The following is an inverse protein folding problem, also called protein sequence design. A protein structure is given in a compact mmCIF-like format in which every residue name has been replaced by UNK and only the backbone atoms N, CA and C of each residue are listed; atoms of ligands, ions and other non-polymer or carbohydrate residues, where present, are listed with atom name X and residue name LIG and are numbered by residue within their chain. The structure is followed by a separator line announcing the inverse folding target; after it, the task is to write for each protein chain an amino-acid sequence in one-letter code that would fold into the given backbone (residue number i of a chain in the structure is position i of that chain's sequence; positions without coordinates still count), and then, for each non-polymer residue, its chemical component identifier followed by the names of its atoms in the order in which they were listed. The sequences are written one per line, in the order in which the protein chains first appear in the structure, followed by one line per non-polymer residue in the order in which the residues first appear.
data_IF_254920603091
#
_entry.id   IF_254920603091
#
_cell.length_a   1.000
_cell.length_b   1.000
_cell.length_c   1.000
_cell.angle_alpha   90.00
_cell.angle_beta   90.00
_cell.angle_gamma   90.00
#
_symmetry.space_group_name_H-M   'P 1'
#
loop_
_entity.id
_entity.type
_entity.pdbx_description
1 polymer ?
#
# COMPACT_ATOMS: atom_id res chain seq x y z
N UNK A 1 -7.58 20.16 3.19
CA UNK A 1 -9.16 19.59 3.40
C UNK A 1 -8.41 17.76 3.79
N UNK A 2 -7.34 17.66 2.52
CA UNK A 2 -6.76 15.38 2.58
C UNK A 2 -6.68 15.48 4.18
N UNK A 3 -5.97 15.90 5.15
CA UNK A 3 -5.59 15.59 6.04
C UNK A 3 -6.83 14.75 7.21
N UNK A 4 -7.78 15.94 7.28
CA UNK A 4 -8.97 15.82 7.81
C UNK A 4 -9.82 14.45 7.58
N UNK A 5 -9.30 14.43 6.23
CA UNK A 5 -10.33 12.99 5.38
C UNK A 5 -9.58 11.60 6.01
N UNK A 6 -8.04 11.74 5.66
CA UNK A 6 -7.34 10.88 6.60
C UNK A 6 -7.46 10.55 7.81
N UNK A 7 -7.58 11.51 8.61
CA UNK A 7 -8.02 11.02 10.14
C UNK A 7 -8.97 10.59 10.21
N UNK A 8 -10.33 10.81 9.41
CA UNK A 8 -11.66 10.56 9.54
C UNK A 8 -11.65 8.90 9.00
N UNK A 9 -11.06 8.88 7.79
CA UNK A 9 -11.39 7.32 7.49
C UNK A 9 -10.18 6.49 8.57
N UNK A 10 -9.19 7.03 9.19
CA UNK A 10 -8.56 6.00 9.98
C UNK A 10 -9.22 5.78 11.36
N UNK A 11 -10.11 6.87 11.30
CA UNK A 11 -10.77 6.26 13.36
C UNK A 11 -11.76 5.41 12.18
N UNK A 12 -12.81 5.53 11.34
CA UNK A 12 -13.54 4.48 10.81
C UNK A 12 -13.19 3.11 10.75
N UNK A 13 -11.56 3.22 9.98
CA UNK A 13 -10.58 1.98 9.93
C UNK A 13 -10.34 1.17 11.48
N UNK A 14 -9.98 2.06 12.36
CA UNK A 14 -10.22 1.35 13.26
C UNK A 14 -11.22 0.95 14.46
N UNK A 15 -12.08 2.02 13.91
CA UNK A 15 -13.53 1.37 14.95
C UNK A 15 -14.05 0.23 14.20
N UNK A 16 -13.90 0.29 13.57
CA UNK A 16 -14.35 -1.55 12.40
C UNK A 16 -13.23 -2.32 13.09
N UNK A 17 -12.48 -2.23 13.25
CA UNK A 17 -10.96 -3.56 13.38
C UNK A 17 -11.48 -3.83 14.51
N UNK A 18 -11.46 -2.88 15.69
CA UNK A 18 -11.84 -3.09 17.26
C UNK A 18 -12.84 -3.85 17.36
N UNK A 19 -13.95 -3.34 16.57
CA UNK A 19 -15.10 -3.46 17.35
C UNK A 19 -15.30 -5.22 16.33
N UNK A 20 -14.54 -5.87 15.67
CA UNK A 20 -14.53 -7.16 15.15
C UNK A 20 -13.94 -7.59 16.07
N UNK A 21 -12.60 -7.07 16.82
CA UNK A 21 -12.44 -7.77 17.72
C UNK A 21 -13.17 -8.06 18.72
N UNK A 22 -13.42 -7.23 19.51
CA UNK A 22 -14.17 -7.22 20.33
C UNK A 22 -15.68 -8.40 20.46
N UNK A 23 -15.93 -8.28 19.07
CA UNK A 23 -17.34 -9.42 19.12
C UNK A 23 -16.86 -10.26 18.58
N UNK A 24 -15.35 -10.58 18.20
CA UNK A 24 -14.77 -12.02 18.76
C UNK A 24 -14.75 -12.67 20.02
N UNK A 25 -14.46 -12.00 20.89
CA UNK A 25 -14.31 -12.03 22.25
C UNK A 25 -15.99 -12.32 22.78
N UNK A 26 -16.43 -11.12 22.50
CA UNK A 26 -18.24 -11.54 22.46
C UNK A 26 -19.35 -12.73 22.46
N UNK A 27 -18.73 -12.84 21.05
CA UNK A 27 -19.23 -14.48 20.34
C UNK A 27 -18.72 -15.82 20.94
N UNK A 28 -17.36 -15.98 21.31
CA UNK A 28 -16.67 -16.86 21.76
C UNK A 28 -17.52 -17.13 23.47
N UNK A 29 -16.98 -16.28 24.07
CA UNK A 29 -17.34 -16.41 25.18
C UNK A 29 -19.05 -16.78 25.61
N UNK A 30 -20.13 -15.85 25.01
CA UNK A 30 -21.45 -16.80 24.77
C UNK A 30 -21.74 -18.21 24.30
N UNK A 31 -21.14 -18.61 23.28
CA UNK A 31 -21.19 -19.76 22.74
C UNK A 31 -20.33 -20.93 23.97
N UNK A 32 -19.28 -20.28 24.34
CA UNK A 32 -18.62 -21.22 25.20
C UNK A 32 -19.57 -20.93 27.36
N UNK A 33 -20.70 -20.48 26.79
CA UNK A 33 -21.45 -20.50 28.04
C UNK A 33 -21.24 -19.20 29.21
N UNK A 34 -20.05 -18.43 28.86
CA UNK A 34 -19.46 -17.32 29.54
C UNK A 34 -20.70 -16.26 30.04
N UNK A 35 -20.98 -15.59 30.80
CA UNK A 35 -21.85 -14.51 30.83
C UNK A 35 -21.08 -13.17 30.53
N UNK A 36 -21.82 -12.47 29.27
CA UNK A 36 -21.27 -11.55 29.02
C UNK A 36 -22.17 -10.05 30.05
N UNK A 37 -21.51 -9.54 30.84
CA UNK A 37 -22.24 -8.18 31.57
C UNK A 37 -22.46 -7.18 30.32
N UNK A 38 -21.53 -6.89 29.37
CA UNK A 38 -21.91 -5.33 28.56
C UNK A 38 -20.70 -5.94 27.58
N UNK A 39 -21.12 -5.26 26.41
CA UNK A 39 -20.57 -5.44 24.91
C UNK A 39 -20.26 -3.96 25.12
N UNK A 40 -19.18 -3.36 24.68
CA UNK A 40 -19.09 -1.65 24.32
C UNK A 40 -18.09 -1.58 23.07
N UNK A 41 -18.84 -1.05 22.64
CA UNK A 41 -18.19 -0.38 20.90
C UNK A 41 -17.61 1.20 21.05
N UNK A 42 -16.55 1.57 21.42
CA UNK A 42 -15.91 3.10 21.79
C UNK A 42 -15.44 2.78 23.38
N UNK A 43 -15.12 3.45 23.73
CA UNK A 43 -14.60 4.19 25.42
C UNK A 43 -15.42 5.81 25.73
N UNK A 44 -15.35 5.99 26.90
CA UNK A 44 -15.95 6.95 27.40
C UNK A 44 -17.17 7.27 27.63
N UNK A 45 -17.46 8.12 27.05
CA UNK A 45 -19.21 8.74 27.91
C UNK A 45 -20.13 7.53 26.68
N UNK A 46 -21.19 7.32 27.40
CA UNK A 46 -22.04 5.86 26.63
C UNK A 46 -23.13 7.18 26.14
N UNK A 47 -22.98 7.50 24.65
CA UNK A 47 -23.86 7.36 23.72
C UNK A 47 -25.32 7.22 23.81
N UNK A 48 -25.53 5.74 23.43
CA UNK A 48 -26.37 4.64 23.10
C UNK A 48 -26.19 3.90 24.46
N UNK A 49 -27.42 3.39 24.62
CA UNK A 49 -27.48 1.54 25.13
C UNK A 49 -28.70 1.27 24.47
N UNK A 50 -28.43 -0.59 25.11
CA UNK A 50 -29.72 -1.38 25.01
C UNK A 50 -29.52 -2.33 25.86
N UNK A 51 -30.56 -2.87 26.82
CA UNK A 51 -30.70 -3.83 27.34
C UNK A 51 -31.74 -4.62 27.21
N UNK A 52 -31.96 -5.78 26.69
CA UNK A 52 -33.70 -6.57 26.22
C UNK A 52 -34.27 -6.77 28.39
N UNK A 53 -33.40 -7.36 29.01
CA UNK A 53 -33.43 -7.50 30.39
C UNK A 53 -32.60 -7.47 31.21
N UNK A 54 -32.63 -7.24 32.59
CA UNK A 54 -31.82 -6.60 33.34
C UNK A 54 -30.62 -7.94 33.38
N UNK A 55 -30.39 -8.93 33.17
CA UNK A 55 -29.89 -9.84 33.56
C UNK A 55 -28.94 -10.62 31.87
N UNK A 56 -29.31 -9.61 31.21
CA UNK A 56 -29.37 -9.95 29.26
C UNK A 56 -28.07 -8.75 29.24
N UNK A 57 -26.76 -9.42 28.27
CA UNK A 57 -26.18 -8.16 28.22
C UNK A 57 -26.27 -7.03 27.53
N UNK A 58 -25.56 -5.69 28.33
CA UNK A 58 -25.86 -4.63 27.79
C UNK A 58 -25.23 -4.48 26.63
N UNK A 59 -25.77 -3.84 25.30
CA UNK A 59 -24.76 -3.43 24.46
C UNK A 59 -24.85 -2.03 24.65
N UNK A 60 -23.65 -0.91 24.15
CA UNK A 60 -23.19 -0.15 24.33
C UNK A 60 -22.26 0.71 23.52
N UNK A 61 -22.81 1.97 22.71
CA UNK A 61 -22.13 2.87 21.97
C UNK A 61 -21.51 4.22 22.64
N UNK A 62 -20.08 4.25 22.22
CA UNK A 62 -19.62 5.38 23.18
C UNK A 62 -18.70 5.85 22.09
N UNK A 63 -18.80 7.43 23.19
CA UNK A 63 -18.24 8.53 22.45
C UNK A 63 -17.09 8.71 21.38
N UNK A 64 -16.34 7.63 21.96
CA UNK A 64 -14.67 7.63 21.48
C UNK A 64 -14.66 6.32 20.81
N UNK A 65 -14.40 6.32 19.16
CA UNK A 65 -14.74 5.08 18.73
C UNK A 65 -13.22 4.66 18.07
N UNK A 66 -12.22 4.57 19.45
CA UNK A 66 -11.07 4.92 18.98
C UNK A 66 -10.51 3.16 20.29
N UNK A 67 -11.96 2.18 19.99
CA UNK A 67 -11.45 1.28 20.91
C UNK A 67 -12.77 0.01 21.10
N UNK A 68 -13.08 -0.68 22.28
CA UNK A 68 -14.16 -1.14 22.48
C UNK A 68 -14.06 -2.43 23.57
N UNK A 69 -14.44 -2.78 24.13
CA UNK A 69 -14.39 -3.98 25.30
C UNK A 69 -15.71 -4.86 25.42
N UNK A 70 -15.73 -6.04 25.98
CA UNK A 70 -16.22 -6.94 26.58
C UNK A 70 -16.27 -6.90 28.10
N UNK A 71 -16.96 -6.91 28.76
CA UNK A 71 -17.26 -6.98 30.15
C UNK A 71 -17.88 -8.53 30.34
N UNK A 72 -17.24 -9.22 30.95
CA UNK A 72 -17.25 -10.67 31.43
C UNK A 72 -17.88 -10.99 32.72
N UNK A 73 -18.89 -11.64 33.47
CA UNK A 73 -18.40 -12.12 34.54
C UNK A 73 -17.55 -12.37 35.23
N UNK A 74 -16.82 -12.21 36.55
CA UNK A 74 -15.82 -12.06 36.86
C UNK A 74 -15.71 -12.36 38.09
N UNK A 75 -15.79 -13.33 39.15
CA UNK A 75 -15.67 -12.82 40.80
C UNK A 75 -14.40 -11.90 40.93
N UNK A 76 -13.51 -11.86 40.48
CA UNK A 76 -12.41 -10.44 40.88
C UNK A 76 -12.51 -9.66 40.67
N UNK A 77 -13.39 -8.69 39.97
CA UNK A 77 -14.19 -7.46 39.71
C UNK A 77 -15.14 -7.70 40.39
N UNK A 78 -16.37 -8.19 40.43
CA UNK A 78 -17.41 -8.07 41.13
C UNK A 78 -17.89 -8.89 41.75
N UNK A 79 -18.87 -8.76 43.28
CA UNK A 79 -19.33 -9.95 43.50
C UNK A 79 -20.08 -10.82 42.79
N UNK A 80 -20.29 -12.23 42.68
CA UNK A 80 -20.89 -12.56 42.31
C UNK A 80 -21.75 -13.86 43.04
N UNK A 81 -22.97 -14.67 42.71
CA UNK A 81 -24.17 -15.07 43.26
C UNK A 81 -23.53 -16.23 42.82
N UNK A 82 -23.79 -17.03 43.73
CA UNK A 82 -23.16 -18.76 43.76
C UNK A 82 -23.58 -19.41 42.31
N UNK A 83 -25.57 -19.30 42.29
CA UNK A 83 -25.53 -19.72 40.71
C UNK A 83 -25.22 -19.15 39.58
N UNK A 84 -24.67 -17.91 39.64
CA UNK A 84 -23.96 -17.56 38.32
C UNK A 84 -22.18 -17.95 38.19
N UNK A 85 -21.44 -18.26 39.49
CA UNK A 85 -20.26 -18.72 39.15
C UNK A 85 -20.19 -19.73 37.97
N UNK A 86 -20.64 -20.76 37.90
CA UNK A 86 -20.53 -21.87 36.67
C UNK A 86 -20.47 -20.34 35.44
N UNK A 87 -20.58 -19.46 34.99
CA UNK A 87 -20.88 -18.80 34.10
C UNK A 87 -19.37 -17.72 34.11
N UNK A 88 -19.26 -17.52 35.03
CA UNK A 88 -17.85 -16.75 35.44
C UNK A 88 -17.01 -16.80 34.57
N UNK A 89 -16.13 -15.95 33.86
CA UNK A 89 -14.97 -16.27 33.17
C UNK A 89 -13.72 -17.13 33.29
N UNK A 90 -13.53 -16.38 34.99
CA UNK A 90 -12.16 -17.01 35.84
C UNK A 90 -12.69 -18.38 36.16
N UNK A 91 -13.61 -19.14 36.65
CA UNK A 91 -14.15 -19.79 36.97
C UNK A 91 -14.07 -21.23 35.82
N UNK A 92 -13.56 -20.76 34.39
CA UNK A 92 -13.57 -21.42 33.17
C UNK A 92 -12.55 -22.54 33.35
N UNK A 93 -12.26 -23.38 32.61
CA UNK A 93 -11.17 -24.18 32.21
C UNK A 93 -10.64 -23.22 31.09
N UNK A 94 -8.98 -23.81 31.25
CA UNK A 94 -7.96 -22.80 30.64
C UNK A 94 -7.82 -23.14 29.42
N UNK A 95 -8.63 -23.70 28.50
CA UNK A 95 -9.31 -24.04 27.05
C UNK A 95 -10.31 -22.95 26.54
N UNK A 96 -11.49 -23.12 27.64
CA UNK A 96 -12.34 -21.65 27.28
C UNK A 96 -11.84 -20.17 27.11
N UNK A 97 -10.73 -20.20 28.60
CA UNK A 97 -10.14 -18.59 28.35
C UNK A 97 -9.36 -18.57 26.93
N UNK A 98 -8.85 -19.44 26.90
CA UNK A 98 -7.72 -19.47 25.99
C UNK A 98 -8.36 -19.09 24.37
N UNK A 99 -9.80 -19.61 24.54
CA UNK A 99 -10.84 -19.85 23.49
C UNK A 99 -10.72 -18.35 23.32
N UNK A 100 -11.47 -17.79 24.30
CA UNK A 100 -11.74 -16.36 24.84
C UNK A 100 -11.07 -15.20 24.00
N UNK A 101 -9.61 -15.69 24.72
CA UNK A 101 -8.68 -14.41 24.59
C UNK A 101 -8.34 -14.81 22.65
N UNK A 102 -8.04 -15.43 22.08
CA UNK A 102 -7.49 -15.99 20.74
C UNK A 102 -8.42 -15.82 19.87
N UNK A 103 -10.12 -15.58 20.12
CA UNK A 103 -10.78 -15.30 19.14
C UNK A 103 -10.67 -13.54 19.07
N UNK A 104 -10.45 -12.40 19.58
CA UNK A 104 -10.12 -11.17 19.03
C UNK A 104 -9.68 -11.25 17.85
N UNK A 105 -8.09 -11.90 17.96
CA UNK A 105 -6.90 -11.79 16.87
C UNK A 105 -7.57 -12.60 15.88
N UNK A 106 -8.19 -13.88 15.81
CA UNK A 106 -8.94 -14.66 14.81
C UNK A 106 -10.06 -13.79 14.08
N UNK A 107 -10.72 -13.53 15.15
CA UNK A 107 -11.80 -12.35 14.06
C UNK A 107 -11.50 -11.27 13.00
N UNK A 108 -10.42 -10.81 13.77
CA UNK A 108 -9.37 -9.71 13.09
C UNK A 108 -8.79 -10.14 11.33
N UNK A 109 -8.29 -11.74 11.61
CA UNK A 109 -7.97 -12.42 10.40
C UNK A 109 -9.11 -12.61 9.63
N UNK A 110 -10.46 -12.93 10.31
CA UNK A 110 -11.44 -13.33 9.38
C UNK A 110 -11.95 -12.25 8.95
N UNK A 111 -11.75 -11.13 8.98
CA UNK A 111 -12.36 -10.15 8.59
C UNK A 111 -11.20 -9.58 7.61
N UNK A 112 -9.56 -9.48 8.01
CA UNK A 112 -9.02 -9.31 6.60
C UNK A 112 -9.33 -10.04 5.70
N UNK A 113 -9.11 -11.71 5.43
CA UNK A 113 -10.02 -12.20 4.69
C UNK A 113 -11.45 -11.94 3.90
N UNK A 114 -12.52 -11.68 4.31
CA UNK A 114 -13.34 -10.90 4.03
C UNK A 114 -13.12 -9.68 3.06
N UNK A 115 -12.59 -8.49 3.69
CA UNK A 115 -11.65 -7.27 2.77
C UNK A 115 -11.19 -7.79 1.96
N UNK A 116 -9.87 -8.73 1.69
CA UNK A 116 -9.48 -8.90 0.53
C UNK A 116 -10.42 -9.73 -0.41
N UNK A 117 -11.33 -10.30 0.22
CA UNK A 117 -11.56 -11.42 -1.20
C UNK A 117 -12.94 -10.39 -1.18
N UNK A 118 -13.53 -9.29 -0.76
CA UNK A 118 -14.03 -8.18 -1.90
C UNK A 118 -13.03 -7.47 -2.67
N UNK A 119 -12.02 -7.02 -1.88
CA UNK A 119 -11.73 -6.47 -3.00
C UNK A 119 -11.18 -6.86 -4.39
N UNK A 120 -10.95 -8.37 -4.62
CA UNK A 120 -10.17 -9.01 -5.30
C UNK A 120 -11.87 -9.06 -6.32
N UNK A 121 -13.30 -9.16 -5.75
CA UNK A 121 -14.39 -9.06 -6.43
C UNK A 121 -14.64 -8.20 -7.30
N UNK A 122 -14.47 -7.10 -6.48
CA UNK A 122 -14.61 -5.41 -7.00
C UNK A 122 -13.92 -5.39 -7.92
N UNK A 123 -12.49 -5.76 -7.94
CA UNK A 123 -11.03 -5.21 -9.13
C UNK A 123 -10.18 -4.40 -8.24
N UNK A 124 -9.12 -4.20 -8.92
CA UNK A 124 -8.07 -3.66 -8.70
C UNK A 124 -7.27 -3.02 -9.57
N UNK A 125 -7.23 -1.01 -9.63
CA UNK A 125 -6.45 -1.24 -10.84
C UNK A 125 -5.24 -0.56 -10.51
N UNK A 126 -4.47 -1.12 -10.83
CA UNK A 126 -3.07 -1.55 -10.81
C UNK A 126 -2.22 -1.09 -12.31
N UNK A 127 -0.91 -0.48 -11.65
CA UNK A 127 -0.01 -0.76 -13.19
C UNK A 127 0.47 -2.06 -13.59
N UNK A 128 0.72 -2.21 -15.35
CA UNK A 128 1.44 -3.11 -15.59
C UNK A 128 2.71 -3.56 -14.77
N UNK A 129 2.89 -4.98 -14.95
CA UNK A 129 4.72 -5.08 -14.19
C UNK A 129 5.43 -4.85 -15.36
N UNK A 130 5.64 -4.06 -15.98
CA UNK A 130 6.26 -3.95 -16.65
C UNK A 130 8.01 -3.40 -16.66
N UNK A 131 8.98 -3.87 -16.99
CA UNK A 131 10.34 -4.08 -16.31
C UNK A 131 10.53 -2.43 -17.31
N UNK A 132 11.37 -1.70 -16.65
CA UNK A 132 11.85 -0.27 -17.50
C UNK A 132 13.40 -1.02 -17.60
N UNK A 133 14.29 0.36 -17.35
CA UNK A 133 15.51 0.32 -17.70
C UNK A 133 16.63 -0.38 -16.11
N UNK A 134 17.08 -0.99 -17.04
CA UNK A 134 17.72 -2.47 -15.82
C UNK A 134 19.31 -1.69 -16.02
N UNK A 135 19.55 -1.51 -15.33
CA UNK A 135 20.85 -0.80 -14.68
C UNK A 135 21.98 -1.65 -14.40
N UNK A 136 23.40 -1.44 -14.74
CA UNK A 136 24.05 -2.62 -14.86
C UNK A 136 25.17 -2.57 -13.85
N UNK A 137 25.06 -4.03 -13.76
CA UNK A 137 25.54 -4.74 -12.71
C UNK A 137 24.43 -4.38 -11.28
N UNK A 138 23.45 -5.03 -11.56
CA UNK A 138 22.39 -5.34 -10.66
C UNK A 138 21.68 -6.62 -10.97
N UNK A 139 21.31 -6.91 -9.79
CA UNK A 139 20.79 -8.64 -10.07
C UNK A 139 19.98 -8.91 -10.96
N UNK A 140 19.32 -7.71 -11.54
CA UNK A 140 18.23 -8.12 -12.75
C UNK A 140 18.88 -8.08 -14.24
N UNK A 141 20.13 -7.05 -14.14
CA UNK A 141 20.82 -7.55 -15.63
C UNK A 141 21.68 -8.60 -15.53
N UNK A 142 22.41 -9.13 -14.37
CA UNK A 142 23.13 -10.61 -14.30
C UNK A 142 22.16 -11.72 -14.19
N UNK A 143 20.62 -12.19 -13.81
CA UNK A 143 19.74 -12.38 -14.70
C UNK A 143 19.57 -12.06 -15.91
N UNK A 144 19.44 -11.21 -16.61
CA UNK A 144 19.42 -11.16 -18.11
C UNK A 144 17.95 -10.72 -18.57
N UNK A 145 17.37 -10.00 -17.31
CA UNK A 145 16.40 -8.93 -17.39
C UNK A 145 16.77 -8.28 -18.79
N UNK A 146 15.39 -7.51 -19.82
CA UNK A 146 15.33 -6.68 -20.41
C UNK A 146 14.38 -5.60 -20.20
N UNK A 147 14.60 -4.30 -20.53
CA UNK A 147 13.53 -3.40 -20.91
C UNK A 147 12.27 -3.77 -21.56
N UNK A 148 11.36 -3.36 -21.25
CA UNK A 148 9.80 -3.66 -21.84
C UNK A 148 9.53 -4.91 -21.65
N UNK A 149 10.25 -5.95 -20.85
CA UNK A 149 9.78 -7.17 -20.23
C UNK A 149 8.85 -7.16 -19.48
N UNK A 150 7.45 -7.58 -19.33
CA UNK A 150 6.36 -7.82 -18.29
C UNK A 150 6.70 -8.96 -17.80
N UNK A 151 6.44 -8.50 -16.02
CA UNK A 151 6.34 -9.85 -15.45
C UNK A 151 5.27 -10.63 -14.86
N UNK A 152 5.10 -11.68 -15.54
CA UNK A 152 3.55 -12.51 -15.01
C UNK A 152 3.60 -13.17 -14.05
N UNK A 153 4.89 -13.61 -13.43
CA UNK A 153 4.58 -14.71 -12.28
C UNK A 153 6.37 -14.49 -11.02
N UNK A 154 6.00 -14.64 -10.40
CA UNK A 154 7.50 -15.14 -9.01
C UNK A 154 6.83 -16.22 -8.85
N UNK A 155 7.88 -17.35 -9.20
CA UNK A 155 7.92 -18.50 -8.12
C UNK A 155 6.28 -19.35 -8.58
N UNK A 156 5.66 -19.04 -9.75
CA UNK A 156 4.44 -19.41 -10.18
C UNK A 156 3.79 -18.41 -9.44
N UNK A 157 3.50 -17.49 -8.63
CA UNK A 157 2.74 -16.88 -8.15
C UNK A 157 2.25 -15.81 -8.79
N UNK A 158 1.30 -15.31 -9.65
CA UNK A 158 0.94 -14.53 -10.60
C UNK A 158 0.95 -13.47 -10.14
N UNK A 159 1.61 -12.47 -11.07
CA UNK A 159 1.82 -10.93 -10.53
C UNK A 159 1.22 -10.11 -11.58
N UNK A 160 -0.43 -9.96 -10.95
CA UNK A 160 -0.99 -9.63 -12.40
C UNK A 160 -0.61 -7.50 -12.45
N UNK A 161 0.17 -6.94 -11.37
CA UNK A 161 0.31 -5.29 -11.27
C UNK A 161 1.69 -5.21 -10.41
N UNK A 162 1.99 -4.00 -10.83
CA UNK A 162 3.45 -3.88 -10.36
C UNK A 162 3.45 -4.28 -9.13
N UNK A 163 3.07 -3.56 -8.10
CA UNK A 163 2.99 -3.80 -6.77
C UNK A 163 2.31 -4.74 -6.08
N UNK A 164 1.96 -5.97 -6.87
CA UNK A 164 2.35 -7.57 -6.30
C UNK A 164 3.54 -7.62 -6.59
N UNK A 165 4.26 -7.63 -8.20
CA UNK A 165 5.12 -8.01 -8.43
C UNK A 165 6.92 -7.55 -7.55
N UNK A 166 6.58 -6.76 -6.96
CA UNK A 166 7.63 -5.96 -5.98
C UNK A 166 7.25 -6.47 -4.56
N UNK A 167 6.03 -6.64 -4.25
CA UNK A 167 5.80 -7.51 -3.21
C UNK A 167 6.40 -8.93 -2.52
N UNK A 168 6.09 -9.51 -4.11
CA UNK A 168 6.85 -10.98 -3.89
C UNK A 168 8.21 -11.03 -4.14
N UNK A 169 8.67 -10.13 -5.09
CA UNK A 169 10.34 -9.83 -5.37
C UNK A 169 11.03 -9.96 -3.80
N UNK A 170 9.89 -9.21 -2.83
CA UNK A 170 10.74 -8.28 -2.02
C UNK A 170 10.68 -9.72 -0.38
N UNK A 171 9.36 -10.15 -1.08
CA UNK A 171 9.28 -11.08 -0.04
C UNK A 171 10.28 -12.26 0.23
N UNK A 172 10.55 -12.97 -1.39
CA UNK A 172 11.37 -13.97 -1.43
C UNK A 172 12.97 -13.16 -1.12
N UNK A 173 13.22 -12.26 -1.56
CA UNK A 173 14.54 -11.69 -1.47
C UNK A 173 15.04 -11.54 0.03
N UNK A 174 14.20 -11.09 0.41
CA UNK A 174 14.20 -11.00 2.24
C UNK A 174 14.23 -12.58 2.85
N UNK A 175 14.06 -13.55 2.41
CA UNK A 175 14.59 -15.14 2.90
C UNK A 175 16.19 -15.47 2.81
N UNK A 176 16.58 -14.88 2.14
CA UNK A 176 18.30 -14.68 1.59
C UNK A 176 18.57 -15.86 0.53
N UNK A 177 19.83 -16.54 1.24
CA UNK A 177 19.92 -17.29 -0.47
C UNK A 177 19.20 -18.11 -0.96
N UNK A 178 18.82 -17.97 -1.91
CA UNK A 178 18.19 -18.57 -3.09
C UNK A 178 17.73 -17.96 -4.14
N UNK A 179 17.17 -19.32 -5.15
CA UNK A 179 16.69 -18.72 -6.85
C UNK A 179 15.52 -18.07 -6.45
N UNK A 180 15.18 -16.87 -7.30
CA UNK A 180 13.78 -17.09 -7.43
C UNK A 180 13.52 -17.38 -9.03
N UNK A 181 12.03 -18.01 -9.24
CA UNK A 181 12.09 -18.02 -10.56
C UNK A 181 10.62 -17.11 -11.05
N UNK A 182 11.47 -16.38 -12.28
CA UNK A 182 10.41 -15.13 -12.22
C UNK A 182 10.01 -15.44 -13.73
N UNK A 183 8.84 -15.78 -14.42
CA UNK A 183 8.69 -15.73 -15.71
C UNK A 183 8.10 -14.38 -16.32
N UNK A 184 8.56 -13.62 -17.57
CA UNK A 184 8.60 -12.70 -18.26
C UNK A 184 8.09 -12.83 -19.26
N UNK A 185 6.89 -11.99 -20.16
CA UNK A 185 6.43 -12.23 -21.27
C UNK A 185 7.53 -10.54 -22.23
N UNK A 186 7.96 -10.75 -23.40
CA UNK A 186 9.00 -9.51 -24.09
C UNK A 186 7.68 -9.19 -24.88
N UNK A 187 8.19 -8.39 -25.66
CA UNK A 187 6.98 -7.29 -26.31
C UNK A 187 6.24 -7.81 -27.75
N UNK A 188 7.05 -9.14 -28.06
CA UNK A 188 6.59 -10.07 -29.13
C UNK A 188 6.06 -11.25 -28.63
N UNK A 189 5.19 -11.22 -27.21
CA UNK A 189 4.31 -11.50 -26.41
C UNK A 189 5.23 -13.00 -26.24
N UNK A 190 6.66 -13.58 -25.84
CA UNK A 190 7.12 -14.61 -25.79
C UNK A 190 7.40 -14.64 -24.29
N UNK A 191 6.90 -16.16 -23.95
CA UNK A 191 7.45 -16.09 -22.92
C UNK A 191 9.11 -16.76 -22.43
N UNK A 192 9.68 -16.03 -21.12
CA UNK A 192 10.64 -16.66 -20.82
C UNK A 192 10.66 -16.56 -19.34
N UNK A 193 11.73 -17.54 -18.61
CA UNK A 193 11.88 -17.27 -17.42
C UNK A 193 13.28 -17.21 -17.29
N UNK A 194 13.28 -16.23 -15.97
CA UNK A 194 14.73 -15.62 -15.57
C UNK A 194 14.97 -16.00 -14.09
N UNK A 195 15.94 -16.32 -14.07
CA UNK A 195 16.50 -16.72 -12.29
C UNK A 195 17.33 -15.70 -12.24
N UNK A 196 16.46 -15.10 -10.92
CA UNK A 196 17.26 -14.22 -9.84
C UNK A 196 17.89 -14.75 -8.89
N UNK A 197 19.64 -14.91 -8.30
CA UNK A 197 19.77 -15.28 -7.24
C UNK A 197 20.23 -14.64 -6.37
N UNK A 198 19.26 -14.77 -5.36
CA UNK A 198 19.82 -13.62 -4.39
C UNK A 198 20.71 -14.70 -3.53
N UNK A 199 21.56 -13.74 -2.52
CA UNK A 199 22.07 -13.73 -1.92
C UNK A 199 22.34 -13.10 -0.38
N UNK A 200 22.30 -14.20 1.14
CA UNK A 200 21.89 -13.91 2.11
C UNK A 200 22.52 -11.93 2.45
N UNK A 201 24.17 -11.51 1.64
CA UNK A 201 24.24 -10.73 1.33
C UNK A 201 23.78 -9.20 0.82
N UNK A 202 22.61 -9.58 0.51
CA UNK A 202 22.03 -8.83 -1.01
C UNK A 202 20.81 -8.82 -0.04
N UNK A 203 20.47 -9.51 1.23
CA UNK A 203 18.97 -9.61 2.32
C UNK A 203 19.52 -8.82 3.49
N UNK A 204 20.34 -8.44 3.75
CA UNK A 204 20.43 -7.87 5.06
C UNK A 204 19.88 -6.29 5.56
N UNK A 205 19.85 -5.41 4.52
CA UNK A 205 18.90 -4.81 4.59
C UNK A 205 17.99 -4.27 3.54
N UNK A 206 16.68 -3.76 3.57
CA UNK A 206 16.11 -3.43 2.76
C UNK A 206 16.48 -2.38 1.45
N UNK A 207 16.88 -1.54 1.99
CA UNK A 207 17.68 -0.49 0.84
C UNK A 207 18.33 -0.72 -0.03
N UNK A 208 19.16 -1.80 0.86
CA UNK A 208 20.62 -1.90 -0.36
C UNK A 208 19.93 -3.14 -1.25
N UNK A 209 19.04 -3.67 -0.77
CA UNK A 209 18.32 -4.65 -1.96
C UNK A 209 17.30 -3.86 -2.59
N UNK A 210 16.68 -3.08 -2.52
CA UNK A 210 16.09 -2.28 -3.84
C UNK A 210 17.09 -1.81 -4.68
N UNK A 211 18.54 -1.49 -4.34
CA UNK A 211 19.47 -1.12 -4.92
C UNK A 211 19.76 -1.93 -5.96
N UNK A 212 19.91 -2.96 -5.38
CA UNK A 212 20.75 -4.01 -5.89
C UNK A 212 19.99 -4.95 -6.80
N UNK A 213 18.32 -4.85 -6.36
CA UNK A 213 18.01 -5.44 -7.84
C UNK A 213 17.46 -4.59 -8.93
N UNK A 214 18.12 -3.24 -8.83
CA UNK A 214 17.76 -2.69 -9.55
C UNK A 214 16.43 -2.82 -10.63
N UNK A 215 15.50 -2.70 -10.02
CA UNK A 215 14.04 -2.93 -10.59
C UNK A 215 13.59 -1.49 -10.65
N UNK A 216 13.02 -1.07 -11.72
CA UNK A 216 12.69 0.29 -12.39
C UNK A 216 11.24 0.14 -12.92
N UNK A 217 10.29 0.42 -12.93
CA UNK A 217 8.98 0.59 -13.54
C UNK A 217 9.16 0.90 -14.99
N UNK A 218 8.85 0.66 -15.87
CA UNK A 218 9.23 0.78 -17.18
C UNK A 218 8.28 2.20 -17.43
N UNK A 219 9.11 3.38 -17.50
CA UNK A 219 8.50 4.54 -17.74
C UNK A 219 8.71 4.83 -19.62
N UNK A 220 7.71 5.19 -20.27
CA UNK A 220 7.91 5.81 -21.74
C UNK A 220 9.16 6.75 -21.83
N UNK A 221 9.64 7.23 -23.14
CA UNK A 221 10.46 7.94 -23.71
C UNK A 221 9.34 9.21 -23.85
N UNK A 222 8.91 10.27 -22.99
CA UNK A 222 7.75 11.19 -22.61
C UNK A 222 8.21 12.73 -23.13
N UNK A 223 7.47 13.07 -24.94
CA UNK A 223 8.07 14.50 -25.01
C UNK A 223 7.77 15.14 -23.86
N UNK A 224 8.62 16.52 -23.86
CA UNK A 224 8.69 17.43 -22.61
C UNK A 224 7.26 18.40 -22.57
N UNK A 225 6.27 17.53 -22.75
CA UNK A 225 4.96 18.65 -23.16
C UNK A 225 4.62 18.56 -21.03
N UNK A 226 3.82 19.97 -20.81
CA UNK A 226 3.66 20.43 -19.39
C UNK A 226 2.68 19.96 -19.39
N UNK A 227 2.12 18.80 -18.14
CA UNK A 227 0.60 18.29 -17.63
C UNK A 227 0.20 19.47 -16.55
N UNK A 228 -0.17 19.38 -15.10
CA UNK A 228 -0.64 19.36 -14.28
C UNK A 228 0.25 20.87 -14.00
N UNK A 229 0.12 22.42 -13.54
CA UNK A 229 1.10 23.25 -13.08
C UNK A 229 0.26 23.04 -11.65
N UNK A 230 0.95 23.04 -10.60
CA UNK A 230 0.43 23.72 -9.44
C UNK A 230 0.55 25.22 -9.12
N UNK A 231 -0.30 25.70 -8.60
CA UNK A 231 -0.55 27.22 -8.44
C UNK A 231 0.35 28.00 -7.21
N UNK A 232 1.19 27.35 -7.01
CA UNK A 232 1.87 27.89 -5.69
C UNK A 232 3.36 27.96 -6.29
N UNK A 233 3.42 27.21 -7.28
CA UNK A 233 4.96 26.59 -7.92
C UNK A 233 5.41 28.16 -9.22
N UNK A 234 6.90 27.55 -9.18
CA UNK A 234 7.67 28.66 -10.24
C UNK A 234 6.84 28.45 -11.58
N UNK A 235 6.74 27.26 -12.01
CA UNK A 235 6.10 27.17 -13.47
C UNK A 235 4.98 28.00 -13.54
N UNK A 236 3.76 28.29 -12.78
CA UNK A 236 3.02 28.73 -12.69
C UNK A 236 3.20 30.63 -12.61
N UNK A 237 4.46 30.52 -12.35
CA UNK A 237 4.84 32.00 -12.13
C UNK A 237 5.12 32.78 -13.11
N UNK A 238 5.96 31.86 -14.07
CA UNK A 238 6.65 32.00 -14.94
C UNK A 238 5.86 31.89 -16.07
N UNK A 239 4.47 31.60 -16.20
CA UNK A 239 2.77 31.99 -17.18
C UNK A 239 3.34 30.30 -17.82
N UNK A 240 3.74 29.15 -17.57
CA UNK A 240 3.57 27.71 -18.18
C UNK A 240 2.24 27.49 -17.49
N UNK A 241 1.57 26.46 -18.94
CA UNK A 241 0.58 26.18 -18.88
C UNK A 241 0.64 24.74 -19.29
N UNK A 242 -0.68 24.30 -19.18
CA UNK A 242 -0.67 22.80 -19.49
C UNK A 242 -0.94 22.48 -21.09
N UNK A 243 -0.17 21.63 -21.46
CA UNK A 243 -0.02 21.44 -22.87
C UNK A 243 0.87 22.82 -23.45
N UNK A 244 1.95 23.13 -22.93
CA UNK A 244 2.77 23.65 -23.47
C UNK A 244 4.18 22.30 -23.69
N UNK A 245 5.02 22.61 -25.05
CA UNK A 245 5.71 21.49 -25.20
C UNK A 245 7.14 22.56 -25.16
N UNK A 246 7.92 22.12 -24.40
CA UNK A 246 9.44 22.76 -23.99
C UNK A 246 10.55 22.04 -25.12
N UNK A 247 10.18 23.03 -25.57
CA UNK A 247 11.63 23.41 -27.12
C UNK A 247 12.66 23.86 -26.92
N UNK A 248 13.38 24.56 -25.91
CA UNK A 248 14.41 25.05 -25.64
C UNK A 248 14.54 25.57 -24.36
N UNK A 249 15.66 25.15 -23.77
CA UNK A 249 16.31 25.76 -21.80
C UNK A 249 17.56 26.44 -22.89
N UNK A 250 17.33 27.90 -22.37
CA UNK A 250 18.93 28.51 -22.95
C UNK A 250 19.66 28.17 -23.64
N UNK A 251 18.63 28.15 -24.90
CA UNK A 251 18.98 27.86 -26.23
C UNK A 251 19.38 26.10 -26.59
N UNK A 252 19.61 25.27 -25.68
CA UNK A 252 19.32 23.72 -25.49
C UNK A 252 18.71 23.44 -26.12
N UNK A 253 18.39 22.90 -26.97
CA UNK A 253 17.21 22.00 -27.01
C UNK A 253 16.49 20.42 -26.06
N UNK A 254 15.47 20.42 -26.07
CA UNK A 254 14.82 19.62 -24.84
C UNK A 254 14.36 18.52 -25.49
N UNK A 255 14.54 17.38 -25.74
CA UNK A 255 13.99 16.24 -26.35
C UNK A 255 13.39 15.37 -25.79
N UNK A 256 13.16 15.30 -24.56
CA UNK A 256 12.48 14.48 -23.73
C UNK A 256 12.53 15.25 -22.28
N UNK A 257 11.19 14.66 -21.11
CA UNK A 257 10.61 15.14 -20.21
C UNK A 257 11.77 14.41 -19.13
N UNK A 258 12.82 13.68 -19.29
CA UNK A 258 13.76 13.26 -18.36
C UNK A 258 14.96 14.36 -18.59
N UNK A 259 14.97 15.02 -19.94
CA UNK A 259 16.33 15.55 -20.12
C UNK A 259 15.52 17.48 -19.13
N UNK A 260 14.44 17.53 -19.75
CA UNK A 260 13.87 18.42 -18.97
C UNK A 260 13.81 18.81 -17.21
N UNK A 261 13.49 17.47 -16.47
CA UNK A 261 13.96 17.36 -15.62
C UNK A 261 14.79 17.71 -14.59
N UNK A 262 15.85 16.73 -15.11
CA UNK A 262 17.67 16.73 -15.26
C UNK A 262 18.29 18.27 -14.98
N UNK A 263 17.95 19.29 -16.38
CA UNK A 263 17.69 20.32 -16.43
C UNK A 263 17.61 21.74 -15.28
N UNK A 264 16.16 21.07 -14.89
CA UNK A 264 15.50 22.08 -14.05
C UNK A 264 16.12 21.59 -12.39
N UNK A 265 16.49 20.57 -12.39
CA UNK A 265 17.11 20.02 -10.71
C UNK A 265 18.40 20.42 -11.08
N UNK A 266 19.38 20.35 -11.98
CA UNK A 266 20.77 21.02 -11.69
C UNK A 266 20.75 22.49 -11.86
N UNK A 267 19.82 23.36 -11.68
CA UNK A 267 19.72 24.90 -12.19
C UNK A 267 18.70 25.50 -11.07
N UNK A 268 19.03 25.02 -9.51
CA UNK A 268 18.05 25.94 -8.34
C UNK A 268 17.96 27.12 -8.36
N UNK A 269 17.06 28.34 -8.12
CA UNK A 269 17.54 29.47 -7.97
C UNK A 269 18.05 30.38 -9.26
N UNK A 270 18.34 29.67 -10.76
CA UNK A 270 19.12 30.04 -11.84
C UNK A 270 18.06 30.43 -12.46
N UNK A 271 18.11 31.28 -13.10
CA UNK A 271 17.14 32.29 -14.21
C UNK A 271 17.28 31.58 -15.45
N UNK A 272 15.77 30.94 -16.02
CA UNK A 272 16.39 29.72 -17.12
C UNK A 272 15.56 30.76 -18.63
N UNK A 273 16.40 31.28 -19.92
CA UNK A 273 15.19 31.64 -20.88
C UNK A 273 14.39 30.18 -21.56
N UNK A 274 13.36 30.12 -21.83
CA UNK A 274 12.38 28.83 -22.08
C UNK A 274 12.28 29.63 -23.65
N UNK A 275 12.11 28.83 -24.55
CA UNK A 275 10.88 29.08 -25.52
C UNK A 275 10.19 27.80 -25.44
N UNK A 276 9.16 27.51 -25.39
CA UNK A 276 7.77 26.97 -25.59
C UNK A 276 6.62 26.96 -26.51
N UNK A 277 6.38 25.79 -27.29
CA UNK A 277 5.60 25.65 -28.05
C UNK A 277 3.94 25.42 -27.41
N UNK A 278 3.00 26.71 -27.65
CA UNK A 278 1.84 26.61 -27.38
C UNK A 278 0.91 26.72 -28.30
N UNK A 279 -0.17 25.67 -28.38
CA UNK A 279 -1.19 26.15 -29.48
C UNK A 279 -0.46 26.28 -31.17
N UNK A 280 0.86 25.84 -31.52
CA UNK A 280 1.85 26.10 -32.54
C UNK A 280 2.41 27.39 -32.24
N UNK A 281 2.30 27.97 -31.44
CA UNK A 281 3.07 29.30 -31.48
C UNK A 281 4.36 29.47 -30.28
N UNK A 282 5.61 29.18 -30.47
CA UNK A 282 6.60 29.95 -30.01
C UNK A 282 6.33 30.93 -29.00
N UNK A 283 6.48 30.77 -27.48
CA UNK A 283 6.59 31.79 -26.53
C UNK A 283 7.76 31.76 -26.25
N UNK A 284 8.91 32.62 -25.72
CA UNK A 284 9.85 33.07 -24.64
C UNK A 284 9.39 33.54 -23.10
N UNK A 285 9.36 32.32 -22.24
CA UNK A 285 9.51 32.53 -20.91
C UNK A 285 10.09 32.58 -20.51
N UNK A 286 10.59 33.23 -18.84
CA UNK A 286 11.73 32.98 -18.37
C UNK A 286 11.21 32.10 -16.74
N UNK A 287 12.11 31.28 -16.17
CA UNK A 287 11.51 30.01 -15.45
C UNK A 287 12.90 30.15 -14.35
N UNK A 288 12.26 30.68 -13.03
CA UNK A 288 13.64 30.39 -11.93
C UNK A 288 13.03 29.08 -11.16
N UNK A 289 13.56 27.83 -11.26
CA UNK A 289 12.96 27.10 -10.47
C UNK A 289 13.84 27.28 -8.84
N UNK A 290 12.66 26.61 -8.15
CA UNK A 290 12.59 27.29 -6.40
C UNK A 290 13.75 26.00 -5.82
N UNK A 291 14.78 26.15 -5.52
CA UNK A 291 15.54 25.39 -4.32
C UNK A 291 14.79 25.01 -3.23
N UNK A 292 15.20 23.11 -3.77
CA UNK A 292 14.55 22.42 -2.30
C UNK A 292 16.15 21.59 -1.94
N UNK A 293 16.20 21.71 -0.30
CA UNK A 293 17.22 21.40 0.30
C UNK A 293 16.90 19.77 0.82
N UNK A 294 18.13 19.28 0.14
CA UNK A 294 18.28 17.53 0.48
C UNK A 294 19.47 16.94 1.04
N UNK A 295 19.64 16.20 1.77
CA UNK A 295 20.59 16.04 2.59
C UNK A 295 21.78 15.47 1.44
N UNK A 296 21.96 15.06 0.29
CA UNK A 296 22.29 14.54 -0.41
C UNK A 296 23.02 15.77 -1.35
N UNK A 297 22.25 16.26 -2.10
CA UNK A 297 22.29 18.11 -2.89
C UNK A 297 20.86 18.71 -3.27
N UNK A 298 20.99 19.80 -2.85
CA UNK A 298 20.07 20.13 -3.32
C UNK A 298 19.52 20.85 -4.89
N UNK A 299 18.35 20.37 -4.96
CA UNK A 299 17.86 20.85 -6.84
C UNK A 299 16.76 21.43 -6.61
N UNK A 300 17.02 21.80 -8.01
CA UNK A 300 15.59 22.94 -8.00
C UNK A 300 14.55 22.43 -8.85
N UNK A 301 13.41 22.86 -8.38
CA UNK A 301 11.89 22.61 -8.71
C UNK A 301 10.96 23.54 -9.14
N UNK A 302 9.96 23.26 -10.13
CA UNK A 302 9.10 23.89 -10.54
C UNK A 302 7.69 23.72 -10.25
N UNK A 303 7.59 22.41 -9.84
CA UNK A 303 5.96 22.44 -9.75
C UNK A 303 4.96 22.04 -10.68
N UNK A 304 5.50 21.85 -11.90
CA UNK A 304 4.56 21.07 -13.00
C UNK A 304 4.95 19.79 -13.12
N UNK A 305 3.67 18.61 -13.48
CA UNK A 305 4.08 16.98 -14.06
C UNK A 305 4.34 17.27 -15.42
N UNK A 306 4.67 16.28 -15.93
CA UNK A 306 4.48 15.70 -17.52
C UNK A 306 2.91 15.14 -17.95
N UNK A 307 2.52 16.01 -19.26
CA UNK A 307 1.68 15.34 -19.70
C UNK A 307 1.92 14.08 -20.02
N UNK A 308 1.27 13.01 -19.67
CA UNK A 308 1.24 11.48 -20.07
C UNK A 308 0.14 11.41 -21.05
N UNK A 309 0.16 10.86 -21.90
CA UNK A 309 -0.71 10.29 -23.32
C UNK A 309 -1.48 9.42 -22.77
N UNK A 310 -3.11 9.51 -22.65
CA UNK A 310 -4.24 8.70 -22.82
C UNK A 310 -3.51 7.50 -22.91
N UNK A 311 -3.32 6.50 -24.25
CA UNK A 311 -3.41 5.82 -24.76
C UNK A 311 -2.01 4.73 -23.76
N UNK A 312 -0.73 5.62 -23.87
CA UNK A 312 0.04 5.01 -22.75
C UNK A 312 -0.78 4.43 -21.48
N UNK A 313 -1.58 5.40 -20.42
CA UNK A 313 -1.79 5.18 -19.84
C UNK A 313 -3.01 4.14 -19.51
N UNK A 314 -3.63 3.78 -20.89
CA UNK A 314 -4.59 2.68 -20.95
C UNK A 314 -4.22 1.84 -21.28
N UNK A 315 -2.53 1.53 -21.97
CA UNK A 315 -1.65 0.63 -21.71
C UNK A 315 -0.87 0.16 -20.30
N UNK A 316 -0.66 0.94 -19.63
CA UNK A 316 -0.19 0.54 -18.30
C UNK A 316 -1.11 0.36 -16.99
N UNK A 317 -2.35 0.43 -17.39
CA UNK A 317 -3.99 0.53 -16.59
C UNK A 317 -4.23 -0.97 -16.78
N UNK A 318 -4.73 -1.73 -15.69
CA UNK A 318 -4.78 -2.97 -15.66
C UNK A 318 -5.96 -3.22 -14.55
N UNK A 319 -6.74 -3.57 -14.77
CA UNK A 319 -8.02 -3.92 -14.59
C UNK A 319 -7.88 -5.11 -13.60
N UNK A 320 -7.52 -5.66 -12.31
CA UNK A 320 -7.29 -7.02 -12.20
C UNK A 320 -8.51 -7.49 -10.88
N UNK A 321 -9.23 -8.55 -11.51
CA UNK A 321 -10.45 -8.94 -10.98
C UNK A 321 -10.44 -10.62 -10.77
N UNK A 322 -11.12 -11.17 -10.13
CA UNK A 322 -11.11 -12.72 -9.44
C UNK A 322 -12.20 -13.00 -9.53
N UNK A 323 -12.84 -14.53 -10.20
CA UNK A 323 -13.91 -14.95 -10.19
C UNK A 323 -14.42 -15.46 -8.01
N UNK A 324 -15.40 -15.15 -7.69
CA UNK A 324 -15.48 -15.62 -6.20
C UNK A 324 -14.82 -16.27 -5.57
N UNK A 325 -14.74 -17.48 -6.37
CA UNK A 325 -14.18 -18.88 -5.91
C UNK A 325 -12.24 -18.60 -5.68
N UNK A 326 -12.19 -18.36 -6.49
CA UNK A 326 -10.20 -17.73 -6.78
C UNK A 326 -10.16 -16.48 -5.75
N UNK A 327 -11.30 -15.65 -5.60
CA UNK A 327 -10.63 -14.51 -5.03
C UNK A 327 -10.83 -14.97 -3.27
N UNK A 328 -11.21 -15.96 -3.33
CA UNK A 328 -11.58 -16.45 -1.30
C UNK A 328 -10.22 -17.12 -1.28
N UNK A 329 -9.89 -17.90 -2.13
CA UNK A 329 -8.50 -18.76 -2.50
C UNK A 329 -7.25 -17.66 -2.13
N UNK A 330 -7.37 -16.63 -2.98
CA UNK A 330 -6.00 -15.85 -2.88
C UNK A 330 -6.45 -14.73 -1.77
N UNK A 331 -7.72 -14.34 -1.29
CA UNK A 331 -7.78 -13.47 0.08
C UNK A 331 -6.75 -14.25 1.00
N UNK A 332 -7.46 -15.68 1.29
CA UNK A 332 -6.66 -16.39 2.00
C UNK A 332 -5.41 -16.89 2.20
N UNK A 333 -4.81 -16.99 1.36
CA UNK A 333 -3.18 -16.78 0.95
C UNK A 333 -2.83 -15.11 1.28
N UNK A 334 -3.16 -14.43 0.76
CA UNK A 334 -2.68 -12.68 0.83
C UNK A 334 -2.58 -12.72 2.49
N UNK A 335 -4.01 -13.22 3.12
CA UNK A 335 -3.77 -12.68 4.52
C UNK A 335 -2.66 -13.44 5.48
N UNK A 336 -2.32 -15.01 5.08
CA UNK A 336 -1.47 -15.88 5.36
C UNK A 336 -0.48 -15.25 5.13
N UNK A 337 0.26 -14.72 3.71
CA UNK A 337 1.14 -14.07 3.93
C UNK A 337 1.57 -13.02 4.67
N UNK A 338 1.10 -12.04 4.73
CA UNK A 338 1.05 -10.45 5.16
C UNK A 338 1.53 -10.78 6.62
N UNK A 339 0.44 -12.03 7.40
CA UNK A 339 0.83 -11.89 8.73
C UNK A 339 2.02 -13.06 9.12
N UNK A 340 2.36 -13.92 8.29
CA UNK A 340 3.84 -14.56 8.53
C UNK A 340 4.47 -13.70 8.29
N UNK A 341 4.57 -12.97 7.29
CA UNK A 341 6.02 -12.21 7.15
C UNK A 341 5.79 -10.36 7.89
N UNK A 342 4.72 -10.44 8.81
CA UNK A 342 5.24 -9.26 9.73
C UNK A 342 5.40 -9.88 11.00
N UNK A 343 5.38 -11.48 11.19
CA UNK A 343 6.13 -11.70 12.41
C UNK A 343 7.37 -11.89 11.94
N UNK A 344 7.80 -12.35 10.97
CA UNK A 344 9.27 -12.82 10.27
C UNK A 344 10.16 -11.09 10.64
N UNK A 345 9.19 -10.46 10.25
CA UNK A 345 9.80 -8.73 10.34
C UNK A 345 9.88 -8.63 11.64
N UNK A 346 9.16 -8.74 12.74
CA UNK A 346 9.07 -8.70 14.38
C UNK A 346 10.07 -9.06 14.31
N UNK A 347 10.30 -10.47 14.49
CA UNK A 347 11.74 -11.73 14.76
C UNK A 347 12.98 -11.26 14.31
N UNK A 348 13.11 -10.44 13.49
CA UNK A 348 14.39 -10.22 12.92
C UNK A 348 15.02 -8.16 13.85
N UNK A 349 13.84 -7.78 14.28
CA UNK A 349 14.48 -6.83 15.21
C UNK A 349 14.94 -6.96 16.44
#
# INVERSE_FOLDING_TARGET
MDTLYTVFHFIVAIGILVSFHEFGHFWVARKLGVKVIRFSVGFGKVVWSYQKTPDSTEYVLSAIPLGGYVKMLDEREQPVITEDLPYAFNTQTLLTRTAIVAAGPIFNLLLAIILFWSVFMIGETGMRPVIGQVEVGTLFDEAGFVNGEEIISINNEPTPIWSEAISLLFSYAMQGDQEIVVAVKDSDDIEKVRLLKIKNEDSEHAELLYKRLGLKPWSPDLDPVIGKVLDLGSAKQAGLQEGDLIITADNEPIKNWVQWVEYIRSHPEVSIQLVVEREGVRLPLLLVPERIEDEAKDYGRIGASVAIPEAIMDYLRVEYSLAPDKALFAAIEKTWFYSTNSLLMMGRM
#
